data_IF_285927700577
#
_entry.id   IF_285927700577
#
_cell.length_a   1.000
_cell.length_b   1.000
_cell.length_c   1.000
_cell.angle_alpha   90.00
_cell.angle_beta   90.00
_cell.angle_gamma   90.00
#
_symmetry.space_group_name_H-M   'P 1'
#
loop_
_entity.id
_entity.type
_entity.pdbx_description
1 polymer ?
#
# COMPACT_ATOMS: atom_id res chain seq x y z
N UNK A 1 0.53 69.09 22.52
CA UNK A 1 1.69 68.34 23.59
C UNK A 1 2.43 67.33 22.98
N UNK A 2 3.13 67.19 21.72
CA UNK A 2 4.75 66.60 21.96
C UNK A 2 5.11 65.70 21.91
N UNK A 3 5.69 64.66 21.47
CA UNK A 3 6.58 64.81 20.44
C UNK A 3 7.04 63.45 20.14
N UNK A 4 7.82 63.46 18.69
CA UNK A 4 8.83 62.27 18.55
C UNK A 4 8.68 61.23 18.28
N UNK A 5 8.29 60.76 16.50
CA UNK A 5 9.50 60.31 15.73
C UNK A 5 10.03 59.10 15.98
N UNK A 6 10.33 58.47 14.85
CA UNK A 6 11.00 57.71 14.42
C UNK A 6 11.19 55.91 14.21
N UNK A 7 11.45 55.09 13.15
CA UNK A 7 12.21 55.77 11.56
C UNK A 7 11.96 53.94 11.28
N UNK A 8 11.13 54.03 10.11
CA UNK A 8 11.65 53.11 9.17
C UNK A 8 12.78 52.60 8.73
N UNK A 9 13.31 51.41 8.88
CA UNK A 9 14.56 50.57 8.32
C UNK A 9 14.17 49.78 7.16
N UNK A 10 14.59 50.12 5.85
CA UNK A 10 14.68 49.46 5.37
C UNK A 10 15.25 48.06 4.97
N UNK A 11 15.28 46.75 4.83
CA UNK A 11 16.37 45.91 4.73
C UNK A 11 17.53 46.07 3.20
N UNK A 12 18.66 46.07 3.36
CA UNK A 12 19.83 46.37 2.34
C UNK A 12 19.92 45.46 1.62
N UNK A 13 20.38 45.66 0.22
CA UNK A 13 20.58 44.73 -0.56
C UNK A 13 21.97 43.81 -0.48
N UNK A 14 22.53 42.75 -0.52
CA UNK A 14 23.34 42.67 -0.29
C UNK A 14 23.74 41.75 -1.55
N UNK A 15 24.68 42.02 -2.26
CA UNK A 15 24.82 41.28 -3.47
C UNK A 15 25.73 39.83 -3.54
N UNK A 16 25.72 39.04 -4.27
CA UNK A 16 26.11 37.81 -4.59
C UNK A 16 27.48 38.06 -5.30
N UNK A 17 28.49 37.63 -4.46
CA UNK A 17 29.88 37.05 -5.25
C UNK A 17 30.22 35.82 -4.96
N UNK A 18 31.17 34.98 -6.04
CA UNK A 18 30.66 33.43 -6.08
C UNK A 18 32.49 32.94 -5.58
N UNK A 19 32.46 31.76 -4.82
CA UNK A 19 33.36 31.28 -4.88
C UNK A 19 33.56 29.86 -4.79
N UNK A 20 34.49 28.69 -5.15
CA UNK A 20 34.17 28.64 -6.40
C UNK A 20 33.87 27.12 -6.04
N UNK A 21 33.21 26.15 -7.16
CA UNK A 21 32.87 25.00 -7.49
C UNK A 21 34.02 24.11 -7.49
N UNK A 22 34.86 23.08 -7.02
CA UNK A 22 35.66 22.05 -7.05
C UNK A 22 34.75 20.57 -7.59
N UNK A 23 35.64 20.05 -8.87
CA UNK A 23 35.13 18.97 -9.24
C UNK A 23 35.29 17.68 -8.69
N UNK A 24 33.93 17.12 -8.46
CA UNK A 24 34.03 15.55 -8.02
C UNK A 24 33.39 14.81 -9.32
N UNK A 25 34.27 13.99 -10.07
CA UNK A 25 33.85 13.33 -11.10
C UNK A 25 32.93 12.04 -10.99
N UNK A 26 31.73 12.24 -11.95
CA UNK A 26 30.80 10.48 -11.63
C UNK A 26 31.01 10.31 -12.76
N UNK A 27 31.91 9.01 -12.81
CA UNK A 27 32.13 8.17 -14.06
C UNK A 27 30.67 7.72 -14.47
N UNK A 28 30.33 8.34 -15.93
CA UNK A 28 29.22 7.58 -16.41
C UNK A 28 29.42 6.85 -17.47
N UNK A 29 29.24 5.20 -17.38
CA UNK A 29 29.24 4.10 -18.38
C UNK A 29 28.91 4.48 -19.48
N UNK A 30 29.82 4.62 -20.19
CA UNK A 30 29.40 4.69 -21.47
C UNK A 30 29.28 3.49 -22.19
N UNK A 31 27.60 3.12 -22.29
CA UNK A 31 27.14 2.21 -22.96
C UNK A 31 27.60 2.96 -24.55
N UNK A 32 28.44 1.89 -25.54
CA UNK A 32 29.02 1.82 -26.54
C UNK A 32 28.15 1.58 -27.40
N UNK A 33 27.24 2.61 -28.26
CA UNK A 33 26.23 2.25 -29.38
C UNK A 33 26.93 1.61 -29.80
N UNK A 34 27.26 0.31 -30.39
CA UNK A 34 27.77 -0.61 -31.69
C UNK A 34 27.01 0.00 -33.12
N UNK A 35 27.26 1.26 -33.69
CA UNK A 35 27.34 1.66 -34.75
C UNK A 35 28.15 1.41 -35.66
N UNK A 36 28.19 -0.04 -36.22
CA UNK A 36 28.83 -0.62 -37.13
C UNK A 36 28.03 -0.38 -38.05
N UNK A 37 28.20 0.95 -38.77
CA UNK A 37 28.01 1.23 -40.06
C UNK A 37 28.94 2.11 -40.90
N UNK A 38 29.55 1.45 -41.78
CA UNK A 38 30.46 2.17 -42.95
C UNK A 38 30.48 3.37 -43.21
N UNK A 39 31.16 3.95 -43.00
CA UNK A 39 30.84 5.79 -43.99
C UNK A 39 30.27 5.67 -45.18
N UNK A 40 30.39 4.79 -45.81
CA UNK A 40 29.84 4.89 -47.48
C UNK A 40 28.24 4.52 -47.24
N UNK A 41 27.46 4.51 -45.84
CA UNK A 41 26.41 4.30 -46.02
C UNK A 41 25.78 5.57 -45.37
N UNK A 42 26.39 6.60 -44.58
CA UNK A 42 26.00 7.78 -44.47
C UNK A 42 25.74 8.82 -45.75
N UNK A 43 26.63 8.89 -46.63
CA UNK A 43 26.09 9.61 -47.97
C UNK A 43 25.24 9.39 -48.83
N UNK A 44 24.87 8.20 -48.63
CA UNK A 44 23.68 7.50 -49.81
C UNK A 44 21.60 7.94 -48.91
N UNK A 45 21.96 8.41 -47.57
CA UNK A 45 20.65 8.23 -46.84
C UNK A 45 20.24 9.84 -46.98
N UNK A 46 19.18 9.81 -47.87
CA UNK A 46 18.34 11.36 -47.85
C UNK A 46 18.22 11.87 -46.56
N UNK A 47 18.56 13.08 -46.10
CA UNK A 47 18.22 13.65 -44.39
C UNK A 47 16.76 13.59 -45.16
N UNK A 48 16.02 13.01 -43.87
CA UNK A 48 14.92 13.26 -43.20
C UNK A 48 14.37 14.52 -42.24
N UNK A 49 14.38 15.40 -42.79
CA UNK A 49 13.52 16.76 -42.72
C UNK A 49 12.98 16.75 -41.03
N UNK A 50 13.06 17.25 -40.35
CA UNK A 50 12.29 17.00 -38.67
C UNK A 50 10.61 17.85 -39.02
N UNK A 51 9.79 17.87 -38.15
CA UNK A 51 8.68 18.90 -38.44
C UNK A 51 8.88 20.28 -38.73
N UNK A 52 9.53 21.24 -37.90
CA UNK A 52 10.40 22.47 -37.98
C UNK A 52 11.04 22.56 -39.12
N UNK A 53 11.70 22.02 -39.57
CA UNK A 53 12.21 22.41 -40.69
C UNK A 53 11.48 21.73 -42.08
N UNK A 54 10.54 20.92 -41.75
CA UNK A 54 9.37 21.07 -42.74
C UNK A 54 8.23 21.94 -42.70
N UNK A 55 8.25 23.05 -42.08
CA UNK A 55 7.56 24.05 -41.43
C UNK A 55 8.13 24.90 -41.85
N UNK A 56 9.45 25.13 -41.43
CA UNK A 56 10.20 26.83 -42.39
C UNK A 56 10.35 26.67 -43.69
N UNK A 57 10.53 25.14 -44.16
CA UNK A 57 10.37 24.78 -45.93
C UNK A 57 9.24 25.68 -46.77
N UNK A 58 8.19 25.38 -45.46
CA UNK A 58 6.70 25.90 -46.48
C UNK A 58 6.45 27.05 -46.06
N UNK A 59 7.02 27.84 -45.09
CA UNK A 59 7.21 29.44 -45.03
C UNK A 59 8.17 30.14 -45.77
N UNK A 60 9.00 29.57 -46.21
CA UNK A 60 10.28 29.70 -47.73
C UNK A 60 9.60 29.97 -48.80
N UNK A 61 8.38 28.82 -49.28
CA UNK A 61 8.13 28.84 -50.34
C UNK A 61 6.77 29.81 -50.34
N UNK A 62 6.25 29.71 -48.74
CA UNK A 62 4.30 30.93 -49.10
C UNK A 62 5.06 32.27 -49.22
N UNK A 63 6.13 32.70 -48.64
CA UNK A 63 7.08 34.03 -49.30
C UNK A 63 7.54 34.26 -50.69
N UNK A 64 7.79 33.01 -51.82
CA UNK A 64 8.24 32.90 -53.25
C UNK A 64 7.14 32.37 -53.57
N UNK A 65 5.77 32.53 -53.17
CA UNK A 65 4.34 32.12 -54.21
C UNK A 65 4.27 33.37 -55.04
N UNK A 66 3.55 33.30 -56.01
CA UNK A 66 2.89 34.44 -57.03
C UNK A 66 2.00 34.78 -56.52
N UNK A 67 1.57 35.76 -56.48
CA UNK A 67 0.27 36.26 -55.42
C UNK A 67 -1.12 36.45 -55.86
N UNK A 68 -1.94 35.34 -55.71
CA UNK A 68 -3.15 35.20 -55.80
C UNK A 68 -3.27 34.10 -56.72
N UNK A 69 -2.07 32.80 -56.99
CA UNK A 69 -2.14 31.97 -57.41
C UNK A 69 -1.35 30.57 -56.72
N UNK A 70 -1.70 29.59 -56.71
CA UNK A 70 -0.69 28.37 -56.18
C UNK A 70 0.55 27.98 -56.67
N UNK A 71 0.78 28.74 -57.75
CA UNK A 71 2.51 28.99 -58.55
C UNK A 71 3.37 29.46 -57.45
N UNK A 72 4.54 28.76 -58.11
CA UNK A 72 5.63 29.10 -56.91
C UNK A 72 6.79 30.49 -58.23
N UNK A 73 7.38 31.26 -57.60
CA UNK A 73 8.54 32.01 -58.32
C UNK A 73 9.46 30.85 -59.09
N UNK A 74 10.15 31.43 -60.40
CA UNK A 74 10.78 30.48 -61.22
C UNK A 74 12.05 30.24 -60.33
N UNK A 75 12.65 29.28 -60.05
CA UNK A 75 13.72 28.63 -59.18
C UNK A 75 12.92 28.62 -57.99
N UNK A 76 12.13 28.76 -57.44
CA UNK A 76 12.20 28.97 -55.75
C UNK A 76 12.22 27.49 -55.49
N UNK A 77 11.92 26.07 -55.94
CA UNK A 77 11.96 24.71 -55.45
C UNK A 77 13.19 24.40 -55.58
N UNK A 78 14.34 25.07 -56.20
CA UNK A 78 15.72 24.75 -56.37
C UNK A 78 16.66 25.77 -55.37
N UNK A 79 15.88 26.57 -54.38
CA UNK A 79 16.54 27.65 -53.74
C UNK A 79 16.29 27.00 -52.77
N UNK A 80 15.13 26.49 -52.30
CA UNK A 80 14.37 26.17 -51.39
C UNK A 80 15.34 24.32 -51.33
N UNK A 81 15.61 24.15 -51.73
CA UNK A 81 16.33 22.04 -52.37
C UNK A 81 17.98 22.81 -51.46
N UNK A 82 18.09 23.61 -52.06
CA UNK A 82 19.48 23.99 -51.55
C UNK A 82 19.83 24.76 -50.05
N UNK A 83 18.63 25.75 -49.87
CA UNK A 83 18.84 25.89 -48.59
C UNK A 83 18.91 25.08 -47.36
N UNK A 84 17.68 23.98 -47.42
CA UNK A 84 17.41 22.97 -46.50
C UNK A 84 18.44 21.69 -46.85
N UNK A 85 18.83 21.65 -48.14
CA UNK A 85 20.00 20.26 -48.10
C UNK A 85 18.97 19.03 -48.48
N UNK A 86 18.23 19.42 -49.36
CA UNK A 86 17.38 18.25 -49.72
C UNK A 86 17.16 18.32 -51.38
N UNK A 87 16.63 17.02 -51.55
CA UNK A 87 16.64 17.13 -53.17
C UNK A 87 15.39 17.77 -53.33
N UNK A 88 15.06 18.31 -54.87
CA UNK A 88 14.03 19.21 -55.31
C UNK A 88 13.00 18.42 -55.54
N UNK A 89 12.73 17.17 -55.64
CA UNK A 89 11.19 16.31 -55.73
C UNK A 89 10.82 16.28 -54.15
N UNK A 90 11.55 16.20 -53.30
CA UNK A 90 10.96 16.62 -51.39
C UNK A 90 10.40 17.72 -51.65
N UNK A 91 10.88 18.64 -51.71
CA UNK A 91 10.04 20.18 -52.16
C UNK A 91 8.92 20.11 -52.64
N UNK A 92 9.24 19.51 -53.73
CA UNK A 92 8.29 19.63 -54.91
C UNK A 92 7.03 18.67 -53.99
N UNK A 93 6.89 17.37 -53.52
CA UNK A 93 6.41 16.98 -52.53
C UNK A 93 5.71 17.69 -52.00
N UNK A 94 6.43 18.37 -50.99
CA UNK A 94 5.97 18.92 -49.43
C UNK A 94 4.68 19.82 -50.02
N UNK A 95 5.53 21.07 -50.80
CA UNK A 95 4.37 21.83 -52.06
C UNK A 95 2.91 21.22 -52.31
N UNK A 96 3.21 20.35 -52.98
CA UNK A 96 1.67 19.59 -53.34
C UNK A 96 1.16 19.48 -52.14
N UNK A 97 1.39 18.73 -51.39
CA UNK A 97 0.69 18.51 -49.92
C UNK A 97 -0.31 19.73 -49.24
N UNK A 98 0.97 20.78 -48.88
CA UNK A 98 0.07 21.83 -48.76
C UNK A 98 -0.43 22.76 -49.51
N UNK A 99 -0.45 22.60 -51.13
CA UNK A 99 -1.38 22.79 -52.21
C UNK A 99 -2.62 22.00 -51.96
N UNK A 100 -2.78 20.86 -51.54
CA UNK A 100 -3.87 20.34 -51.59
C UNK A 100 -4.46 20.25 -50.48
N UNK A 101 -4.21 20.33 -49.34
CA UNK A 101 -4.58 20.77 -48.50
C UNK A 101 -5.61 21.84 -47.75
N UNK A 102 -4.60 22.97 -48.82
CA UNK A 102 -5.46 24.37 -49.21
C UNK A 102 -6.72 24.27 -49.79
N UNK A 103 -6.47 23.45 -51.03
CA UNK A 103 -7.69 22.98 -51.60
C UNK A 103 -8.79 22.61 -51.04
N UNK A 104 -8.44 21.56 -50.49
CA UNK A 104 -9.17 21.08 -49.30
C UNK A 104 -10.24 21.59 -48.48
N UNK A 105 -9.61 22.47 -48.35
CA UNK A 105 -10.11 23.83 -46.82
C UNK A 105 -9.47 23.38 -46.08
N UNK A 106 -8.17 22.86 -45.48
CA UNK A 106 -7.69 22.31 -43.72
C UNK A 106 -7.56 23.79 -43.45
N UNK A 107 -7.90 23.85 -41.93
CA UNK A 107 -6.80 25.52 -41.31
C UNK A 107 -5.63 25.36 -41.62
N UNK A 108 -5.10 24.18 -41.53
CA UNK A 108 -3.22 24.08 -41.57
C UNK A 108 -2.97 22.97 -42.63
N UNK A 109 -1.81 23.11 -43.39
CA UNK A 109 -1.54 22.80 -44.22
C UNK A 109 -0.38 21.30 -43.61
N UNK A 110 -1.11 19.89 -44.83
CA UNK A 110 -0.21 19.01 -44.37
C UNK A 110 1.38 19.15 -44.47
N UNK A 111 2.07 18.93 -43.20
CA UNK A 111 3.65 19.15 -43.56
C UNK A 111 3.99 17.63 -42.74
N UNK A 112 3.12 17.51 -41.65
CA UNK A 112 3.53 15.89 -41.40
C UNK A 112 4.44 15.00 -41.93
N UNK A 113 5.27 13.99 -41.39
CA UNK A 113 5.61 12.64 -41.81
C UNK A 113 4.84 11.78 -42.36
N UNK A 114 4.41 11.58 -43.10
CA UNK A 114 4.08 10.11 -43.55
C UNK A 114 4.77 8.45 -43.37
N UNK A 115 5.88 8.92 -42.44
CA UNK A 115 6.98 7.90 -41.96
C UNK A 115 6.31 7.60 -41.08
N UNK A 116 5.80 8.83 -39.67
CA UNK A 116 5.62 8.28 -39.03
C UNK A 116 3.88 7.39 -38.36
N UNK A 117 4.32 6.17 -37.55
CA UNK A 117 3.18 5.59 -37.65
C UNK A 117 3.22 4.50 -38.54
N UNK A 118 3.77 4.46 -39.95
CA UNK A 118 3.72 3.55 -40.93
C UNK A 118 5.05 3.05 -40.91
N UNK A 119 6.31 3.18 -40.43
CA UNK A 119 7.26 2.40 -39.52
C UNK A 119 7.90 1.70 -39.09
N UNK A 120 8.28 0.24 -39.39
CA UNK A 120 8.33 -0.45 -38.47
C UNK A 120 7.52 -1.73 -38.63
N UNK A 121 7.77 -3.02 -38.10
CA UNK A 121 6.73 -4.06 -37.97
C UNK A 121 5.51 -3.55 -37.32
N UNK A 122 4.20 -3.87 -38.14
CA UNK A 122 2.51 -3.88 -37.60
C UNK A 122 2.40 -4.83 -36.52
N UNK A 123 1.99 -4.54 -35.48
CA UNK A 123 2.01 -5.21 -33.97
C UNK A 123 0.76 -6.09 -33.90
N UNK A 124 0.64 -7.09 -34.38
CA UNK A 124 -0.35 -8.59 -33.95
C UNK A 124 -1.07 -7.69 -32.70
N UNK A 125 -2.38 -8.11 -32.81
CA UNK A 125 -3.36 -7.73 -32.17
C UNK A 125 -3.89 -9.41 -31.36
N UNK A 126 -3.37 -9.61 -30.08
CA UNK A 126 -3.60 -10.45 -29.07
C UNK A 126 -4.71 -10.36 -28.24
N UNK A 127 -6.03 -9.42 -28.62
CA UNK A 127 -7.37 -9.26 -27.76
C UNK A 127 -7.82 -10.35 -28.03
N UNK A 128 -8.04 -11.28 -28.87
CA UNK A 128 -9.24 -12.35 -28.88
C UNK A 128 -8.44 -13.36 -28.24
N UNK A 129 -7.26 -13.75 -28.42
CA UNK A 129 -6.30 -14.77 -27.67
C UNK A 129 -6.05 -14.48 -26.30
N UNK A 130 -6.38 -12.80 -25.14
CA UNK A 130 -6.49 -12.52 -24.09
C UNK A 130 -7.57 -12.75 -23.70
N UNK A 131 -8.79 -12.74 -24.56
CA UNK A 131 -10.30 -12.91 -24.02
C UNK A 131 -10.44 -14.78 -23.55
N UNK A 132 -9.61 -15.51 -24.47
CA UNK A 132 -9.67 -17.05 -24.20
C UNK A 132 -9.00 -17.01 -22.69
N UNK A 133 -8.02 -16.47 -22.16
CA UNK A 133 -7.87 -16.63 -20.74
C UNK A 133 -8.37 -17.05 -19.78
N UNK A 134 -9.28 -16.42 -19.60
CA UNK A 134 -10.79 -16.45 -18.65
C UNK A 134 -11.11 -18.04 -18.79
N UNK A 135 -11.11 -18.85 -19.60
CA UNK A 135 -11.65 -20.56 -20.17
C UNK A 135 -10.38 -21.23 -19.30
N UNK A 136 -9.10 -20.71 -19.22
CA UNK A 136 -8.47 -22.17 -19.21
C UNK A 136 -8.33 -22.17 -17.54
N UNK A 137 -8.28 -23.21 -17.77
CA UNK A 137 -8.18 -23.80 -16.11
C UNK A 137 -7.04 -23.05 -15.11
N UNK A 138 -7.26 -22.54 -13.98
CA UNK A 138 -6.22 -22.33 -13.10
C UNK A 138 -4.97 -23.22 -13.31
N UNK A 139 -5.12 -24.30 -13.01
CA UNK A 139 -3.59 -24.96 -12.72
C UNK A 139 -2.76 -24.56 -14.61
N UNK A 140 -3.15 -24.31 -15.35
CA UNK A 140 -2.89 -23.77 -16.47
C UNK A 140 -2.48 -22.46 -16.59
N UNK A 141 -2.62 -21.50 -15.49
CA UNK A 141 -2.18 -19.96 -15.55
C UNK A 141 -1.15 -19.53 -14.60
N UNK A 142 -0.62 -20.38 -14.02
CA UNK A 142 0.48 -20.79 -12.89
C UNK A 142 1.48 -19.63 -13.34
N UNK A 143 2.31 -20.20 -14.61
CA UNK A 143 3.38 -19.31 -14.46
C UNK A 143 2.97 -18.97 -16.50
N UNK A 144 3.96 -17.60 -16.61
CA UNK A 144 3.70 -17.25 -17.63
C UNK A 144 4.09 -18.42 -18.98
N UNK A 145 4.87 -19.45 -18.84
CA UNK A 145 5.40 -20.47 -19.82
C UNK A 145 4.25 -21.29 -19.93
N UNK A 146 3.68 -21.73 -18.74
CA UNK A 146 2.14 -22.63 -19.04
C UNK A 146 0.99 -21.89 -19.64
N UNK A 147 0.76 -20.29 -19.44
CA UNK A 147 -0.03 -19.50 -19.84
C UNK A 147 0.21 -19.43 -21.26
N UNK A 148 1.66 -19.27 -21.66
CA UNK A 148 1.89 -19.11 -23.18
C UNK A 148 1.62 -20.32 -23.76
N UNK A 149 1.56 -21.41 -23.17
CA UNK A 149 1.52 -22.51 -23.99
C UNK A 149 -0.26 -22.90 -24.14
N UNK A 150 -0.80 -22.40 -22.96
CA UNK A 150 -2.05 -22.60 -23.15
C UNK A 150 -3.26 -21.75 -23.98
N UNK A 151 -2.44 -20.19 -23.70
CA UNK A 151 -3.44 -19.33 -24.75
C UNK A 151 -2.77 -19.35 -26.05
N UNK A 152 -1.29 -20.11 -26.45
CA UNK A 152 -0.90 -20.40 -28.01
C UNK A 152 0.02 -18.64 -28.09
N UNK A 153 0.74 -17.97 -27.38
CA UNK A 153 1.18 -16.30 -27.41
C UNK A 153 2.21 -16.68 -26.99
N UNK A 154 3.53 -16.10 -27.70
CA UNK A 154 4.96 -16.27 -27.71
C UNK A 154 4.95 -15.54 -25.75
N UNK A 155 5.86 -16.28 -24.86
CA UNK A 155 6.22 -16.07 -23.99
C UNK A 155 6.34 -14.57 -23.40
N UNK A 156 7.38 -14.60 -24.57
CA UNK A 156 8.23 -12.52 -24.16
C UNK A 156 6.65 -11.56 -24.33
N UNK A 157 5.97 -12.08 -25.39
CA UNK A 157 5.08 -10.93 -25.98
C UNK A 157 3.66 -11.09 -25.22
N UNK A 158 3.67 -12.08 -24.15
CA UNK A 158 2.43 -12.25 -23.38
C UNK A 158 3.42 -11.68 -21.99
N UNK A 159 4.38 -11.59 -21.87
CA UNK A 159 5.20 -10.82 -20.39
C UNK A 159 4.64 -9.31 -20.59
N UNK A 160 5.12 -8.78 -22.09
CA UNK A 160 4.77 -7.38 -22.47
C UNK A 160 3.45 -6.96 -22.07
N UNK A 161 2.41 -7.76 -22.87
CA UNK A 161 1.35 -7.86 -22.66
C UNK A 161 0.65 -7.67 -21.00
N UNK A 162 1.19 -8.65 -20.32
CA UNK A 162 1.05 -8.12 -18.99
C UNK A 162 1.40 -7.10 -18.26
N UNK A 163 2.30 -6.91 -18.30
CA UNK A 163 3.29 -5.51 -17.90
C UNK A 163 2.47 -4.20 -18.49
N UNK A 164 2.00 -4.41 -19.82
CA UNK A 164 1.00 -3.15 -20.04
C UNK A 164 -0.31 -2.90 -19.24
N UNK A 165 -0.77 -4.55 -18.41
CA UNK A 165 -1.98 -4.72 -18.63
C UNK A 165 -2.05 -4.28 -16.78
N UNK A 166 -0.83 -4.71 -16.37
CA UNK A 166 -0.58 -4.62 -15.10
C UNK A 166 0.10 -6.36 -13.87
N UNK A 167 0.75 -5.91 -12.79
CA UNK A 167 0.63 -6.87 -12.63
C UNK A 167 -0.42 -7.84 -11.58
N UNK A 168 -0.51 -9.12 -11.73
CA UNK A 168 -1.65 -9.54 -11.19
C UNK A 168 -1.57 -9.83 -9.66
N UNK A 169 -2.74 -9.12 -8.94
CA UNK A 169 -2.53 -9.45 -7.55
C UNK A 169 -2.91 -10.84 -7.23
N UNK A 170 -2.20 -11.29 -6.32
CA UNK A 170 -2.48 -12.98 -5.68
C UNK A 170 -3.20 -12.33 -4.46
N UNK A 171 -4.49 -12.90 -4.66
CA UNK A 171 -5.23 -12.72 -2.92
C UNK A 171 -4.27 -13.76 -2.17
N UNK A 172 -4.61 -13.38 -0.60
CA UNK A 172 -4.09 -14.27 0.21
C UNK A 172 -4.97 -15.94 0.51
N UNK A 173 -4.32 -16.71 0.31
CA UNK A 173 -5.11 -17.45 0.56
C UNK A 173 -5.51 -17.89 2.07
N UNK A 174 -6.88 -18.19 1.90
CA UNK A 174 -7.86 -18.61 3.61
C UNK A 174 -7.77 -19.87 3.64
N UNK A 175 -7.52 -20.05 4.49
CA UNK A 175 -8.03 -21.26 5.26
C UNK A 175 -9.09 -22.50 5.28
N UNK A 176 -8.70 -23.56 4.70
CA UNK A 176 -9.96 -23.87 4.48
C UNK A 176 -10.67 -23.95 6.02
N UNK A 177 -12.20 -24.34 6.12
CA UNK A 177 -12.78 -24.50 7.15
C UNK A 177 -13.82 -25.42 7.25
N UNK A 178 -13.50 -26.64 8.16
CA UNK A 178 -14.35 -27.30 8.37
C UNK A 178 -15.88 -26.93 8.87
N UNK A 179 -17.04 -27.94 8.73
CA UNK A 179 -18.25 -27.08 9.20
C UNK A 179 -18.54 -26.96 10.98
N UNK A 180 -17.79 -27.86 11.51
CA UNK A 180 -17.70 -27.22 12.98
C UNK A 180 -16.64 -26.01 13.18
N UNK A 181 -16.03 -25.50 12.36
CA UNK A 181 -15.01 -24.65 12.01
C UNK A 181 -15.89 -23.01 11.79
N UNK A 182 -17.15 -23.69 10.76
CA UNK A 182 -17.99 -22.54 10.45
C UNK A 182 -19.30 -22.23 11.38
N UNK A 183 -19.50 -23.48 12.31
CA UNK A 183 -20.31 -23.23 13.39
C UNK A 183 -20.19 -22.77 14.88
N UNK A 184 -18.64 -22.83 14.99
CA UNK A 184 -18.09 -22.16 16.25
C UNK A 184 -18.04 -20.73 16.15
N UNK A 185 -17.41 -20.21 14.66
CA UNK A 185 -17.70 -18.61 14.13
C UNK A 185 -19.03 -18.26 14.33
N UNK A 186 -20.02 -18.90 14.04
CA UNK A 186 -21.50 -18.01 13.79
C UNK A 186 -21.87 -18.07 15.35
N UNK A 187 -21.48 -19.13 16.07
CA UNK A 187 -21.69 -19.05 17.72
C UNK A 187 -21.36 -17.61 17.96
N UNK A 188 -20.01 -17.70 17.95
CA UNK A 188 -19.05 -16.46 17.89
C UNK A 188 -19.26 -14.85 17.69
N UNK A 189 -20.10 -15.28 16.66
CA UNK A 189 -21.06 -13.85 16.63
C UNK A 189 -21.93 -13.39 16.90
N UNK A 190 -22.57 -14.21 17.02
CA UNK A 190 -24.65 -14.40 17.37
C UNK A 190 -24.20 -13.94 19.41
N UNK A 191 -23.14 -14.16 19.71
CA UNK A 191 -23.08 -14.13 20.95
C UNK A 191 -22.65 -12.56 21.15
N UNK A 192 -22.24 -11.86 20.02
CA UNK A 192 -21.61 -10.20 20.09
C UNK A 192 -22.65 -9.75 19.31
N UNK A 193 -23.90 -10.36 19.46
CA UNK A 193 -25.08 -9.08 18.60
C UNK A 193 -26.05 -9.11 19.83
N UNK A 194 -26.46 -7.91 20.13
CA UNK A 194 -27.40 -7.50 21.34
C UNK A 194 -28.77 -7.82 20.88
N UNK A 195 -29.80 -7.84 21.57
CA UNK A 195 -31.18 -8.37 21.67
C UNK A 195 -31.95 -7.22 20.70
N UNK A 196 -31.54 -5.85 20.17
CA UNK A 196 -32.09 -4.87 18.89
C UNK A 196 -31.05 -4.84 17.74
N UNK A 197 -30.22 -6.23 17.44
CA UNK A 197 -29.70 -6.08 16.48
C UNK A 197 -28.54 -5.80 16.09
N UNK A 198 -27.70 -4.64 17.09
CA UNK A 198 -26.43 -4.16 17.01
C UNK A 198 -25.74 -5.05 17.38
N UNK A 199 -24.16 -4.84 16.63
CA UNK A 199 -23.22 -5.35 17.53
C UNK A 199 -23.09 -4.85 18.72
N UNK A 200 -22.33 -5.63 19.62
CA UNK A 200 -21.98 -5.07 21.00
C UNK A 200 -20.77 -3.78 20.66
N UNK A 201 -21.02 -2.45 21.44
CA UNK A 201 -19.54 -1.54 21.43
C UNK A 201 -18.17 -2.07 21.37
N UNK A 202 -18.03 -3.49 22.56
CA UNK A 202 -16.77 -3.82 22.41
C UNK A 202 -15.90 -2.89 23.25
N UNK A 203 -16.14 -1.92 24.01
CA UNK A 203 -15.47 -0.66 25.13
C UNK A 203 -15.17 -1.72 25.58
N UNK A 204 -15.46 -2.95 26.92
CA UNK A 204 -14.27 -3.28 27.20
C UNK A 204 -13.85 -4.48 26.70
N UNK A 205 -13.47 -4.45 25.46
CA UNK A 205 -12.65 -5.50 24.67
C UNK A 205 -11.43 -4.51 24.45
N UNK A 206 -10.16 -5.75 25.07
CA UNK A 206 -8.75 -5.01 24.48
C UNK A 206 -8.78 -6.29 23.53
N UNK A 207 -7.98 -5.93 22.91
CA UNK A 207 -7.23 -6.83 21.47
C UNK A 207 -6.31 -7.00 21.66
N UNK A 208 -4.91 -7.89 21.63
CA UNK A 208 -4.00 -8.39 21.40
C UNK A 208 -3.48 -9.51 20.33
N UNK A 209 -2.56 -8.81 19.86
CA UNK A 209 -1.84 -9.76 18.38
C UNK A 209 -0.08 -9.56 18.37
N UNK A 210 0.18 -10.75 18.12
CA UNK A 210 1.38 -10.89 18.21
C UNK A 210 1.60 -10.65 16.69
N UNK A 211 3.03 -10.27 15.98
CA UNK A 211 3.07 -9.83 15.02
C UNK A 211 4.99 -9.60 14.78
N UNK A 212 5.65 -10.53 13.47
CA UNK A 212 6.45 -10.32 13.65
C UNK A 212 6.64 -8.91 12.49
N UNK A 213 7.19 -8.48 13.04
CA UNK A 213 7.85 -6.62 12.52
C UNK A 213 9.22 -7.27 12.02
N UNK A 214 9.82 -6.47 10.62
CA UNK A 214 11.21 -6.39 10.00
C UNK A 214 11.88 -4.94 9.67
N UNK A 215 13.01 -4.98 10.08
CA UNK A 215 13.62 -3.24 9.29
C UNK A 215 13.37 -3.21 7.59
N UNK A 216 12.87 -2.08 6.75
CA UNK A 216 12.68 -1.97 5.87
C UNK A 216 14.14 -2.28 4.82
N UNK A 217 14.85 -1.87 5.29
CA UNK A 217 16.42 -2.24 4.73
C UNK A 217 17.00 -3.53 4.95
N UNK A 218 16.62 -3.96 5.55
CA UNK A 218 16.48 -5.69 6.15
C UNK A 218 15.93 -6.37 6.62
N UNK A 219 15.90 -6.92 5.94
CA UNK A 219 14.40 -8.37 5.74
C UNK A 219 15.32 -9.30 6.87
N UNK A 220 16.18 -9.35 7.01
CA UNK A 220 16.67 -10.66 8.14
C UNK A 220 16.50 -10.15 9.45
N UNK A 221 16.82 -9.03 9.73
CA UNK A 221 16.21 -8.57 11.46
C UNK A 221 15.19 -8.42 11.60
N UNK A 222 14.63 -9.34 12.36
CA UNK A 222 12.56 -9.38 12.69
C UNK A 222 12.93 -9.07 13.93
N UNK A 223 11.71 -8.93 14.57
CA UNK A 223 11.49 -8.83 16.14
C UNK A 223 10.52 -8.81 16.41
N UNK A 224 9.58 -10.15 17.07
CA UNK A 224 8.40 -10.10 17.10
C UNK A 224 7.67 -8.96 18.70
N UNK A 225 6.33 -8.70 17.64
CA UNK A 225 5.96 -7.74 18.79
C UNK A 225 4.39 -8.59 19.51
N UNK A 226 4.22 -7.82 20.53
CA UNK A 226 2.92 -8.14 21.14
C UNK A 226 1.85 -6.63 21.36
N UNK A 227 1.51 -6.49 20.74
CA UNK A 227 0.27 -4.94 20.22
C UNK A 227 -0.86 -4.86 20.80
N UNK A 228 -1.43 -4.35 22.08
CA UNK A 228 -2.49 -3.94 22.71
C UNK A 228 -3.20 -2.91 22.40
N UNK A 229 -4.48 -3.35 21.92
CA UNK A 229 -5.57 -2.17 21.70
C UNK A 229 -6.74 -2.34 21.80
N UNK A 230 -7.26 -1.19 22.61
CA UNK A 230 -8.35 -1.24 22.80
C UNK A 230 -9.39 -0.03 21.93
N UNK A 231 -11.04 -0.07 22.35
CA UNK A 231 -12.02 0.63 21.76
C UNK A 231 -11.38 2.22 22.15
N UNK A 232 -11.37 2.87 21.35
CA UNK A 232 -11.26 4.71 21.67
C UNK A 232 -12.78 5.11 22.29
N UNK A 233 -12.59 5.74 23.22
CA UNK A 233 -13.69 6.26 24.40
C UNK A 233 -13.69 7.30 25.29
N UNK A 234 -14.81 7.83 25.83
CA UNK A 234 -14.82 8.83 27.03
C UNK A 234 -14.43 8.06 28.12
N UNK A 235 -13.47 8.85 29.06
CA UNK A 235 -12.75 8.27 30.26
C UNK A 235 -14.26 9.60 31.18
N UNK A 236 -14.86 9.14 31.74
CA UNK A 236 -15.71 9.70 32.39
C UNK A 236 -14.91 10.51 33.80
N UNK A 237 -13.96 9.57 34.34
CA UNK A 237 -12.96 10.07 35.77
C UNK A 237 -11.87 10.82 34.91
N UNK A 238 -11.22 10.79 34.19
CA UNK A 238 -10.35 11.42 33.60
C UNK A 238 -10.79 12.74 33.00
N UNK A 239 -11.73 12.55 32.37
CA UNK A 239 -12.62 13.86 31.98
C UNK A 239 -11.64 14.09 30.34
N UNK A 240 -11.11 13.10 29.67
CA UNK A 240 -10.52 12.85 28.48
C UNK A 240 -10.87 11.79 27.81
N UNK A 241 -10.43 12.10 26.97
CA UNK A 241 -10.50 11.17 25.93
C UNK A 241 -9.71 10.10 25.51
N UNK A 242 -10.17 8.75 25.61
CA UNK A 242 -9.15 7.76 25.58
C UNK A 242 -9.29 7.42 24.21
N UNK A 243 -7.45 7.48 23.72
CA UNK A 243 -7.02 7.02 22.19
C UNK A 243 -6.97 6.02 21.53
N UNK A 244 -7.55 4.83 22.73
CA UNK A 244 -7.53 3.39 22.52
C UNK A 244 -6.00 2.47 22.42
N UNK A 245 -5.12 3.43 22.66
CA UNK A 245 -3.81 2.79 22.75
C UNK A 245 -3.22 2.17 24.24
N UNK A 246 -2.93 0.58 24.65
CA UNK A 246 -2.14 0.25 25.43
C UNK A 246 -1.00 0.47 25.35
N UNK A 247 -0.09 -0.28 23.90
CA UNK A 247 1.20 -0.53 24.19
C UNK A 247 1.74 -1.97 22.95
N UNK A 248 2.79 -1.22 22.58
CA UNK A 248 3.29 -2.56 21.57
C UNK A 248 4.94 -2.93 22.50
N UNK A 249 5.30 -4.02 22.98
CA UNK A 249 5.87 -4.88 23.48
C UNK A 249 7.10 -5.35 22.62
N UNK A 250 8.15 -5.51 22.77
CA UNK A 250 9.03 -5.97 21.74
C UNK A 250 9.61 -7.13 22.43
N UNK A 251 9.51 -8.68 21.88
CA UNK A 251 10.34 -9.77 22.81
C UNK A 251 11.68 -9.70 22.02
N UNK A 252 12.68 -9.07 22.87
CA UNK A 252 14.32 -9.08 22.93
C UNK A 252 14.17 -9.45 24.75
N UNK A 253 15.71 -10.20 24.39
CA UNK A 253 16.76 -9.76 25.42
C UNK A 253 18.05 -9.33 25.85
N UNK A 254 18.12 -8.74 26.47
CA UNK A 254 19.38 -7.83 26.94
C UNK A 254 20.55 -8.80 26.92
N UNK A 255 21.64 -8.62 25.67
CA UNK A 255 22.38 -9.81 25.61
C UNK A 255 23.59 -8.90 26.21
N UNK A 256 24.18 -10.23 26.89
CA UNK A 256 25.06 -9.92 27.98
C UNK A 256 26.45 -9.94 26.86
N UNK A 257 27.38 -8.54 27.26
CA UNK A 257 28.83 -8.83 26.68
C UNK A 257 29.65 -9.32 27.13
N UNK A 258 30.54 -10.24 26.59
CA UNK A 258 31.49 -10.91 27.33
C UNK A 258 32.34 -10.06 26.50
N UNK A 259 33.02 -9.16 27.75
CA UNK A 259 33.86 -8.19 27.64
C UNK A 259 34.99 -8.33 27.09
N UNK A 260 35.54 -8.22 26.27
CA UNK A 260 37.08 -8.57 25.61
C UNK A 260 37.28 -6.60 25.09
N UNK A 261 38.07 -5.97 26.73
CA UNK A 261 38.98 -4.71 26.89
C UNK A 261 38.28 -3.54 26.19
N UNK A 262 38.98 -2.55 26.72
CA UNK A 262 39.11 -1.15 27.01
C UNK A 262 37.66 -0.15 27.21
N UNK A 263 37.66 0.31 28.66
CA UNK A 263 37.00 1.40 29.30
C UNK A 263 36.31 2.80 28.12
N UNK A 264 35.11 2.99 28.91
CA UNK A 264 34.37 4.38 28.77
C UNK A 264 33.12 4.09 28.25
N UNK A 265 31.56 4.88 28.35
CA UNK A 265 30.62 5.57 27.97
C UNK A 265 29.73 4.00 28.50
N UNK A 266 28.71 4.57 28.90
CA UNK A 266 27.61 3.24 29.75
C UNK A 266 27.34 2.38 28.38
N UNK A 267 27.41 1.09 28.80
CA UNK A 267 27.20 0.32 28.18
C UNK A 267 25.68 0.45 27.32
N UNK A 268 25.74 0.73 26.20
CA UNK A 268 24.72 1.06 25.20
C UNK A 268 23.89 -0.07 25.22
N UNK A 269 22.17 -0.52 25.75
CA UNK A 269 22.10 -1.53 26.05
C UNK A 269 21.66 -2.84 24.68
N UNK A 270 22.45 -3.43 24.78
CA UNK A 270 22.45 -3.99 23.28
C UNK A 270 21.55 -5.37 23.23
N UNK A 271 20.33 -5.04 22.29
CA UNK A 271 19.28 -6.20 22.85
C UNK A 271 19.58 -7.29 21.50
N UNK A 272 19.07 -8.45 21.85
CA UNK A 272 19.02 -9.30 21.20
C UNK A 272 17.43 -10.17 20.78
N UNK A 273 17.22 -10.45 19.47
CA UNK A 273 16.06 -10.76 19.20
C UNK A 273 15.24 -12.28 19.30
N UNK A 274 14.50 -12.25 20.19
CA UNK A 274 13.98 -13.38 21.19
C UNK A 274 13.47 -14.55 19.23
N UNK A 275 14.10 -15.55 18.85
CA UNK A 275 14.41 -16.53 17.92
C UNK A 275 12.65 -17.23 17.80
N UNK A 276 12.54 -18.02 19.13
CA UNK A 276 11.18 -18.07 19.32
C UNK A 276 10.54 -17.63 20.88
N UNK A 277 9.44 -17.63 20.79
CA UNK A 277 8.46 -16.46 22.04
C UNK A 277 7.42 -18.31 22.30
N UNK A 278 8.19 -18.20 23.52
CA UNK A 278 7.11 -18.81 24.39
C UNK A 278 5.91 -18.82 25.01
N UNK A 279 4.87 -20.49 25.16
CA UNK A 279 4.05 -19.60 26.10
C UNK A 279 3.77 -18.92 27.34
N UNK A 280 5.46 -19.26 27.72
CA UNK A 280 5.84 -18.82 29.25
C UNK A 280 6.01 -17.49 28.82
N UNK A 281 7.04 -16.84 28.21
CA UNK A 281 7.35 -15.64 27.90
C UNK A 281 5.90 -14.77 27.55
N UNK A 282 4.24 -14.93 27.04
CA UNK A 282 3.76 -14.78 26.68
C UNK A 282 2.92 -14.19 27.91
N UNK A 283 2.82 -15.17 29.08
CA UNK A 283 1.98 -15.04 30.02
C UNK A 283 2.56 -13.97 30.79
N UNK A 284 3.76 -14.25 30.83
CA UNK A 284 4.87 -13.18 31.78
C UNK A 284 4.35 -11.97 31.30
N UNK A 285 4.62 -11.16 29.71
CA UNK A 285 4.30 -10.00 29.16
C UNK A 285 2.62 -9.67 29.83
N UNK A 286 1.49 -10.58 29.31
CA UNK A 286 0.91 -10.42 30.13
C UNK A 286 0.25 -9.83 31.23
N UNK A 287 0.74 -10.58 32.70
CA UNK A 287 0.48 -10.29 34.06
C UNK A 287 1.65 -8.71 34.03
N UNK A 288 2.96 -9.10 33.49
CA UNK A 288 3.76 -8.11 34.44
C UNK A 288 3.70 -6.69 33.57
N UNK A 289 3.41 -6.69 32.23
CA UNK A 289 2.64 -5.30 31.44
C UNK A 289 2.00 -4.96 31.02
N UNK A 290 1.05 -5.60 30.17
CA UNK A 290 0.07 -5.63 29.64
C UNK A 290 -1.32 -5.77 30.94
N UNK A 291 -1.26 -6.35 31.82
CA UNK A 291 -2.37 -5.95 32.82
C UNK A 291 -2.07 -4.56 33.26
N UNK A 292 -1.10 -4.70 34.03
CA UNK A 292 -1.02 -3.14 34.88
C UNK A 292 -0.94 -1.99 33.72
N UNK A 293 -0.74 -1.74 32.40
CA UNK A 293 -1.17 -0.89 31.31
C UNK A 293 -1.97 -0.54 31.19
N UNK A 294 -3.18 -1.78 31.11
CA UNK A 294 -4.39 -1.72 30.99
C UNK A 294 -4.74 -0.73 32.26
N UNK A 295 -4.82 -0.96 33.68
CA UNK A 295 -5.37 -0.20 34.62
C UNK A 295 -4.83 1.04 34.89
N UNK A 296 -3.56 1.40 34.42
CA UNK A 296 -3.04 2.93 34.07
C UNK A 296 -3.72 3.02 32.85
N UNK A 297 -4.05 2.80 31.69
CA UNK A 297 -4.52 3.96 30.76
C UNK A 297 -5.85 3.18 30.38
N UNK A 298 -6.61 2.29 30.65
CA UNK A 298 -8.03 2.19 30.05
C UNK A 298 -9.16 2.90 31.20
N UNK A 299 -10.11 3.10 30.66
CA UNK A 299 -11.18 3.48 31.48
C UNK A 299 -11.74 2.31 32.22
N UNK A 300 -12.25 2.94 33.65
CA UNK A 300 -13.26 1.42 34.48
C UNK A 300 -13.84 1.11 34.13
N UNK A 301 -13.84 -0.51 33.72
CA UNK A 301 -15.17 -1.24 33.67
C UNK A 301 -15.25 -2.05 34.57
N UNK A 302 -16.59 -2.96 34.30
CA UNK A 302 -16.77 -3.93 35.69
C UNK A 302 -16.50 -5.13 35.06
N UNK A 303 -15.98 -5.54 33.68
CA UNK A 303 -15.49 -7.02 33.57
C UNK A 303 -14.97 -6.70 32.01
N UNK A 304 -13.43 -6.48 32.01
CA UNK A 304 -12.39 -6.64 30.88
C UNK A 304 -12.40 -7.88 30.25
N UNK A 305 -12.45 -7.77 28.53
CA UNK A 305 -12.23 -9.10 28.11
C UNK A 305 -10.51 -8.82 27.28
N UNK A 306 -9.51 -9.52 27.37
CA UNK A 306 -8.44 -9.64 26.72
C UNK A 306 -8.77 -10.61 25.69
N UNK A 307 -8.81 -10.24 24.24
CA UNK A 307 -8.63 -11.52 23.10
C UNK A 307 -7.88 -11.45 22.28
N UNK A 308 -7.41 -12.83 22.15
CA UNK A 308 -6.05 -12.99 21.44
C UNK A 308 -6.25 -13.98 20.58
N UNK A 309 -5.53 -13.82 19.29
CA UNK A 309 -5.38 -14.44 17.54
C UNK A 309 -4.65 -15.61 17.82
N UNK A 310 -3.83 -15.78 18.34
CA UNK A 310 -2.66 -17.04 18.45
C UNK A 310 -2.71 -18.53 18.86
N UNK A 311 -3.45 -19.44 17.81
CA UNK A 311 -3.49 -20.65 18.11
C UNK A 311 -1.74 -21.32 18.73
N UNK A 312 -1.13 -20.68 18.53
CA UNK A 312 0.28 -20.92 19.05
C UNK A 312 0.18 -20.76 20.50
N UNK A 313 -0.46 -20.15 21.08
CA UNK A 313 -0.72 -19.27 22.12
C UNK A 313 -1.84 -19.20 23.46
N UNK A 314 -2.48 -20.30 22.69
CA UNK A 314 -3.52 -20.42 23.74
C UNK A 314 -2.92 -20.54 24.64
N UNK A 315 -3.13 -19.67 25.37
CA UNK A 315 -3.00 -20.01 27.19
C UNK A 315 -4.33 -20.14 28.04
N UNK A 316 -4.51 -21.49 28.61
CA UNK A 316 -5.71 -21.50 29.49
C UNK A 316 -5.04 -20.65 30.63
N UNK A 317 -6.25 -19.43 31.02
CA UNK A 317 -5.91 -18.70 32.07
C UNK A 317 -5.41 -19.58 33.64
N UNK A 318 -4.04 -19.19 33.60
CA UNK A 318 -3.42 -19.64 34.58
C UNK A 318 -3.75 -18.93 35.97
N UNK A 319 -3.29 -19.24 37.12
CA UNK A 319 -4.10 -18.91 38.23
C UNK A 319 -3.43 -17.96 38.57
N UNK A 320 -2.00 -17.50 37.97
CA UNK A 320 -1.53 -15.72 38.50
C UNK A 320 -2.31 -15.03 37.63
N UNK A 321 -2.60 -14.78 36.23
CA UNK A 321 -3.16 -14.27 35.39
C UNK A 321 -4.90 -13.81 35.94
N UNK A 322 -5.16 -15.05 36.96
CA UNK A 322 -6.59 -14.57 37.30
C UNK A 322 -6.79 -13.77 38.39
N UNK A 323 -5.13 -13.94 39.57
CA UNK A 323 -4.94 -13.40 40.45
C UNK A 323 -4.71 -11.91 40.12
N UNK A 324 -4.06 -11.94 39.25
CA UNK A 324 -3.08 -10.57 38.42
C UNK A 324 -4.62 -9.87 38.02
N UNK A 325 -5.38 -10.26 37.52
CA UNK A 325 -7.19 -9.71 36.60
C UNK A 325 -7.86 -9.20 37.63
N UNK A 326 -7.67 -9.68 38.77
CA UNK A 326 -8.73 -9.65 39.83
C UNK A 326 -8.96 -8.63 41.02
N UNK A 327 -7.04 -8.23 40.83
CA UNK A 327 -7.02 -7.48 41.50
C UNK A 327 -6.77 -5.76 41.62
N UNK A 328 -7.21 -5.15 42.45
CA UNK A 328 -7.60 -3.69 42.82
C UNK A 328 -9.18 -3.50 41.77
N UNK A 329 -10.08 -4.64 41.60
CA UNK A 329 -11.33 -4.60 41.83
C UNK A 329 -11.60 -4.67 40.24
N UNK A 330 -10.48 -4.81 39.51
CA UNK A 330 -10.56 -5.21 38.45
C UNK A 330 -11.15 -6.63 37.88
N UNK A 331 -11.79 -7.02 36.76
CA UNK A 331 -12.29 -8.28 36.56
C UNK A 331 -11.85 -8.70 35.24
N UNK A 332 -10.32 -9.14 34.95
CA UNK A 332 -10.00 -9.02 33.62
C UNK A 332 -9.89 -10.58 33.57
N UNK A 333 -10.47 -11.28 31.86
CA UNK A 333 -11.24 -12.19 31.60
C UNK A 333 -10.31 -12.40 30.22
N UNK A 334 -9.32 -13.62 29.93
CA UNK A 334 -9.16 -14.02 28.49
C UNK A 334 -10.23 -14.62 27.67
N UNK A 335 -10.64 -13.87 26.52
CA UNK A 335 -11.13 -14.20 25.49
C UNK A 335 -10.10 -15.05 24.39
N UNK A 336 -10.24 -16.53 23.52
CA UNK A 336 -9.91 -17.11 22.34
C UNK A 336 -10.89 -16.72 21.49
N UNK A 337 -10.17 -16.05 20.84
CA UNK A 337 -10.70 -16.41 19.14
C UNK A 337 -11.35 -18.31 18.47
N UNK A 338 -12.15 -18.05 17.76
CA UNK A 338 -12.95 -18.95 16.89
C UNK A 338 -11.37 -19.41 16.02
N UNK A 339 -11.34 -20.84 16.08
CA UNK A 339 -10.04 -21.19 15.31
C UNK A 339 -10.41 -20.82 13.96
N UNK A 340 -9.19 -20.59 13.29
CA UNK A 340 -9.11 -20.39 11.69
C UNK A 340 -9.82 -19.14 11.34
N UNK A 341 -10.00 -18.09 12.19
CA UNK A 341 -10.31 -16.94 12.55
C UNK A 341 -9.65 -15.32 12.60
N UNK A 342 -8.44 -15.08 11.29
CA UNK A 342 -8.06 -14.31 11.52
C UNK A 342 -8.52 -12.62 11.34
N UNK A 343 -9.84 -12.74 10.34
CA UNK A 343 -10.94 -12.05 9.75
C UNK A 343 -11.39 -11.36 11.15
N UNK A 344 -11.50 -11.70 12.51
CA UNK A 344 -11.67 -11.86 13.68
C UNK A 344 -10.88 -11.21 14.90
N UNK A 345 -10.08 -9.95 14.16
CA UNK A 345 -8.94 -9.29 14.72
C UNK A 345 -8.81 -7.89 14.44
N UNK A 346 -9.12 -7.16 15.41
CA UNK A 346 -9.07 -6.19 15.29
C UNK A 346 -7.55 -5.31 14.43
N UNK A 347 -6.41 -6.01 15.24
CA UNK A 347 -4.68 -5.70 15.02
C UNK A 347 -5.19 -6.60 13.27
N UNK A 348 -5.91 -6.20 12.49
CA UNK A 348 -5.77 -7.05 10.89
C UNK A 348 -4.25 -6.04 10.15
N UNK A 349 -4.34 -6.88 8.63
CA UNK A 349 -3.35 -6.40 7.79
C UNK A 349 -3.24 -4.85 8.04
N UNK A 350 -4.65 -4.04 7.63
CA UNK A 350 -4.54 -2.60 7.67
C UNK A 350 -3.85 -1.95 8.82
N UNK A 351 -4.14 -2.13 10.19
CA UNK A 351 -3.63 -1.68 10.53
C UNK A 351 -2.13 -1.73 11.22
N UNK A 352 -1.66 -2.97 11.12
CA UNK A 352 -0.12 -3.71 10.75
C UNK A 352 0.78 -2.73 9.02
N UNK A 353 0.08 -3.03 8.18
CA UNK A 353 0.30 -2.21 7.15
C UNK A 353 0.42 -0.55 7.11
N UNK A 354 -0.29 -0.09 8.01
CA UNK A 354 0.39 0.98 8.44
C UNK A 354 1.03 1.48 9.55
N UNK A 355 1.77 0.66 10.51
CA UNK A 355 2.67 0.58 11.15
C UNK A 355 3.85 0.36 10.39
N UNK A 356 3.55 -0.66 9.41
CA UNK A 356 4.64 -1.12 8.75
C UNK A 356 5.42 0.33 7.39
N UNK A 357 4.30 0.48 6.94
CA UNK A 357 4.14 1.84 6.26
C UNK A 357 5.05 2.88 7.10
N UNK A 358 4.80 3.40 8.07
CA UNK A 358 5.61 4.55 9.18
C UNK A 358 7.07 3.96 9.03
N UNK A 359 7.21 2.55 10.31
CA UNK A 359 8.29 2.57 9.87
C UNK A 359 9.31 2.23 8.57
N UNK A 360 8.49 2.50 7.44
CA UNK A 360 9.47 2.07 6.47
C UNK A 360 9.90 4.00 6.00
N UNK A 361 9.00 4.84 6.25
CA UNK A 361 9.18 6.16 6.34
C UNK A 361 10.54 6.89 7.37
N UNK A 362 10.10 6.48 8.65
CA UNK A 362 11.19 6.77 9.54
C UNK A 362 12.26 5.90 9.15
N UNK A 363 12.97 5.17 8.82
CA UNK A 363 13.91 4.36 8.31
C UNK A 363 14.68 5.22 7.57
N UNK A 364 13.96 5.21 6.62
CA UNK A 364 14.30 6.61 5.57
C UNK A 364 15.23 7.80 5.63
N UNK A 365 15.00 8.74 7.12
CA UNK A 365 15.52 9.64 7.67
C UNK A 365 16.48 9.38 8.75
N UNK A 366 16.82 8.20 9.12
CA UNK A 366 17.82 8.02 10.24
C UNK A 366 18.95 7.06 9.40
N UNK A 367 19.93 8.00 8.63
CA UNK A 367 20.89 7.88 7.58
C UNK A 367 22.63 7.92 8.54
N UNK A 368 22.17 8.66 10.40
CA UNK A 368 23.82 8.83 10.90
C UNK A 368 23.94 8.31 11.88
N UNK A 369 22.67 7.08 12.94
CA UNK A 369 23.34 6.71 14.10
C UNK A 369 23.40 5.32 13.90
N UNK A 370 24.76 5.20 14.81
CA UNK A 370 25.40 3.64 14.91
C UNK A 370 24.33 3.22 16.07
N UNK A 371 23.27 2.70 15.95
CA UNK A 371 22.15 2.32 16.85
C UNK A 371 22.24 0.56 16.03
N UNK A 372 22.43 -0.36 16.90
CA UNK A 372 22.14 -2.25 16.84
C UNK A 372 20.67 -1.91 15.59
N UNK A 373 20.22 -2.44 14.72
CA UNK A 373 19.41 -2.74 13.61
C UNK A 373 18.60 -2.97 14.67
N UNK A 374 18.49 -4.15 15.65
CA UNK A 374 17.11 -3.55 16.70
C UNK A 374 16.48 -3.07 17.43
N UNK A 375 17.38 -2.02 17.75
CA UNK A 375 16.98 -1.09 18.97
C UNK A 375 16.59 0.62 18.03
N UNK A 376 16.69 -0.08 16.62
CA UNK A 376 15.97 1.08 15.18
C UNK A 376 14.83 0.77 15.23
N UNK A 377 14.67 -0.74 14.86
CA UNK A 377 13.93 -1.26 15.29
C UNK A 377 12.86 -0.86 15.57
N UNK A 378 12.50 -1.09 17.54
CA UNK A 378 12.19 -0.96 19.02
C UNK A 378 11.10 0.31 18.52
N UNK A 379 12.55 1.01 18.26
CA UNK A 379 11.76 2.70 18.60
C UNK A 379 10.92 3.40 17.00
N UNK A 380 11.22 2.47 16.01
CA UNK A 380 10.64 2.77 14.89
C UNK A 380 9.42 2.09 15.17
N UNK A 381 9.38 1.48 15.90
CA UNK A 381 7.49 0.33 15.60
C UNK A 381 7.07 1.29 17.31
N UNK A 382 7.41 1.79 18.31
CA UNK A 382 6.73 2.29 18.95
C UNK A 382 6.46 3.89 18.77
N UNK A 383 7.41 4.46 17.78
CA UNK A 383 7.02 5.98 16.86
C UNK A 383 5.93 5.72 16.23
N UNK A 384 5.91 4.82 14.93
CA UNK A 384 4.55 3.96 14.73
C UNK A 384 3.27 3.93 15.34
N UNK A 385 3.82 3.43 16.23
CA UNK A 385 2.59 2.89 16.89
C UNK A 385 1.42 4.36 17.80
N UNK A 386 2.71 5.26 18.57
CA UNK A 386 2.32 6.45 19.26
C UNK A 386 1.43 6.96 17.90
N UNK A 387 1.94 7.43 16.18
CA UNK A 387 1.54 8.28 15.10
C UNK A 387 -0.18 7.64 14.57
N UNK A 388 -0.30 6.32 15.41
CA UNK A 388 -1.98 5.88 15.15
C UNK A 388 -2.96 6.55 15.28
N UNK A 389 -3.87 7.14 14.56
CA UNK A 389 -5.08 7.69 15.11
C UNK A 389 -5.96 7.00 15.94
N UNK A 390 -7.10 7.67 16.86
CA UNK A 390 -7.99 6.96 17.19
C UNK A 390 -9.03 6.76 16.39
N UNK A 391 -9.13 7.62 15.34
CA UNK A 391 -10.25 6.92 14.17
C UNK A 391 -9.69 6.01 13.35
N UNK A 392 -8.70 5.98 13.11
CA UNK A 392 -8.01 4.41 12.30
C UNK A 392 -8.35 3.24 13.61
N UNK A 393 -8.20 3.22 14.59
CA UNK A 393 -8.33 2.21 15.68
C UNK A 393 -9.84 1.68 15.52
N UNK A 394 -10.57 3.07 15.65
CA UNK A 394 -12.17 2.61 15.45
C UNK A 394 -12.63 2.08 14.41
N UNK A 395 -11.90 2.60 13.37
CA UNK A 395 -12.04 2.31 12.04
C UNK A 395 -12.01 0.85 12.08
N UNK A 396 -11.08 0.09 12.52
CA UNK A 396 -10.82 -1.67 12.50
C UNK A 396 -11.36 -2.29 13.28
N UNK A 397 -12.41 -1.23 14.76
CA UNK A 397 -13.32 -2.03 15.38
C UNK A 397 -14.59 -2.36 14.41
N UNK A 398 -15.13 -0.96 13.47
CA UNK A 398 -16.12 -1.50 13.02
C UNK A 398 -16.18 -2.32 11.90
N UNK A 399 -14.73 -2.34 10.92
CA UNK A 399 -14.13 -3.30 10.09
C UNK A 399 -14.16 -4.67 10.80
N UNK A 400 -14.31 -4.74 12.28
CA UNK A 400 -14.22 -6.28 12.76
C UNK A 400 -15.92 -6.70 12.58
N UNK A 401 -16.86 -5.93 12.72
CA UNK A 401 -18.38 -5.71 12.98
C UNK A 401 -18.44 -6.48 11.67
N UNK A 402 -18.03 -5.57 10.35
CA UNK A 402 -18.81 -5.77 9.51
C UNK A 402 -18.60 -7.27 9.15
N UNK A 403 -16.71 -7.59 9.60
CA UNK A 403 -16.41 -9.17 9.36
C UNK A 403 -16.92 -10.30 9.79
N UNK A 404 -17.77 -10.14 11.09
CA UNK A 404 -18.49 -10.47 11.64
C UNK A 404 -20.28 -10.72 11.16
N UNK A 405 -20.59 -9.57 10.61
CA UNK A 405 -22.12 -9.49 9.31
C UNK A 405 -22.08 -9.91 8.53
N UNK A 406 -20.60 -10.32 7.90
CA UNK A 406 -20.29 -11.09 6.43
C UNK A 406 -20.49 -12.51 6.76
N UNK A 407 -19.46 -12.92 8.05
CA UNK A 407 -19.32 -13.96 8.51
C UNK A 407 -20.98 -14.87 8.43
N UNK A 408 -21.83 -14.16 8.85
CA UNK A 408 -23.16 -14.57 9.61
C UNK A 408 -24.12 -14.70 8.23
N UNK A 409 -23.75 -13.50 7.09
CA UNK A 409 -24.51 -13.83 5.84
C UNK A 409 -23.91 -15.07 4.98
N UNK A 410 -22.67 -15.34 4.71
CA UNK A 410 -22.23 -16.70 4.26
C UNK A 410 -22.17 -17.75 5.53
N UNK A 411 -22.88 -18.10 6.35
CA UNK A 411 -23.17 -19.09 7.01
C UNK A 411 -22.03 -19.25 7.78
N UNK A 412 -20.93 -18.89 8.43
CA UNK A 412 -19.64 -19.14 9.15
C UNK A 412 -18.54 -19.16 7.86
N UNK A 413 -18.49 -20.06 6.84
CA UNK A 413 -17.73 -19.55 5.36
C UNK A 413 -16.62 -18.10 5.61
N UNK A 414 -15.57 -18.54 5.04
CA UNK A 414 -14.58 -17.05 4.76
C UNK A 414 -14.54 -16.97 3.44
N UNK A 415 -15.66 -17.22 2.46
CA UNK A 415 -15.35 -17.45 0.97
C UNK A 415 -16.06 -15.25 1.14
N UNK A 416 -16.42 -14.47 1.80
CA UNK A 416 -16.95 -12.96 1.91
C UNK A 416 -15.72 -12.12 1.46
N UNK A 417 -15.55 -11.50 0.71
CA UNK A 417 -14.60 -9.94 0.69
C UNK A 417 -15.02 -9.31 1.21
N UNK A 418 -14.14 -8.46 2.40
CA UNK A 418 -14.26 -7.34 2.60
C UNK A 418 -14.24 -6.28 2.17
N UNK A 419 -15.12 -5.56 1.30
CA UNK A 419 -15.04 -4.57 0.51
C UNK A 419 -14.45 -3.63 0.92
N UNK A 420 -13.91 -2.06 1.19
CA UNK A 420 -13.25 -1.64 1.28
C UNK A 420 -14.64 -0.95 2.57
N UNK A 421 -13.91 -1.44 4.16
CA UNK A 421 -14.89 -1.20 5.10
C UNK A 421 -15.09 0.61 5.08
N UNK A 422 -16.56 0.83 4.74
CA UNK A 422 -16.77 2.28 3.30
C UNK A 422 -16.15 3.24 4.50
N UNK A 423 -14.70 3.73 4.68
CA UNK A 423 -14.49 4.58 5.14
C UNK A 423 -15.15 5.78 4.77
N UNK A 424 -15.17 5.45 3.88
CA UNK A 424 -16.27 7.24 2.48
C UNK A 424 -17.68 6.90 2.88
N UNK A 425 -18.51 5.66 3.21
CA UNK A 425 -19.51 5.99 3.21
C UNK A 425 -19.85 6.60 4.82
N UNK A 426 -19.08 5.78 5.47
CA UNK A 426 -19.50 6.13 7.31
C UNK A 426 -19.48 7.52 7.67
N UNK A 427 -17.67 7.64 6.87
CA UNK A 427 -17.50 9.50 7.09
C UNK A 427 -18.54 10.61 6.30
N UNK A 428 -18.79 9.91 6.04
CA UNK A 428 -19.92 11.22 4.75
C UNK A 428 -21.37 11.30 5.36
N UNK A 429 -21.92 10.14 6.83
CA UNK A 429 -22.54 10.78 7.77
C UNK A 429 -22.37 11.53 9.20
N UNK A 430 -20.99 11.89 8.95
CA UNK A 430 -20.74 13.12 9.83
C UNK A 430 -20.99 12.93 10.95
N UNK A 431 -20.83 11.50 11.64
CA UNK A 431 -19.95 10.72 12.76
C UNK A 431 -19.84 9.09 12.15
N UNK A 432 -18.38 8.90 12.40
CA UNK A 432 -18.73 6.76 12.15
C UNK A 432 -19.58 6.23 13.86
N UNK A 433 -20.62 5.80 13.16
CA UNK A 433 -21.06 5.18 14.17
C UNK A 433 -20.40 4.25 15.46
N UNK A 434 -20.87 4.36 16.62
CA UNK A 434 -20.45 3.39 17.67
C UNK A 434 -20.66 1.80 17.26
N UNK A 435 -21.67 1.62 17.00
CA UNK A 435 -21.89 0.26 16.86
C UNK A 435 -22.78 0.55 15.21
N UNK A 436 -22.54 -1.01 14.14
CA UNK A 436 -23.08 -1.31 13.07
C UNK A 436 -24.09 -2.31 13.47
N UNK A 437 -25.36 -1.88 12.67
CA UNK A 437 -26.47 -2.58 12.77
C UNK A 437 -26.56 -3.68 12.26
N UNK A 438 -26.65 -5.12 12.38
CA UNK A 438 -26.71 -6.18 11.25
C UNK A 438 -27.44 -6.10 10.23
N UNK A 439 -27.68 -6.86 9.36
CA UNK A 439 -28.58 -7.06 8.47
C UNK A 439 -29.13 -7.89 8.99
N UNK A 440 -30.65 -7.40 8.94
CA UNK A 440 -31.76 -8.71 9.52
C UNK A 440 -31.46 -10.02 8.57
N UNK A 441 -31.40 -9.59 7.45
CA UNK A 441 -31.28 -10.89 6.71
C UNK A 441 -29.88 -11.97 7.09
N UNK A 442 -28.69 -11.46 7.75
CA UNK A 442 -27.66 -11.87 8.29
C UNK A 442 -27.37 -12.74 9.49
N UNK A 443 -28.73 -12.06 10.08
CA UNK A 443 -29.23 -12.25 11.17
C UNK A 443 -30.29 -13.38 11.58
N UNK A 444 -30.87 -13.93 9.94
CA UNK A 444 -31.78 -15.28 9.90
C UNK A 444 -30.74 -16.05 9.12
N UNK A 445 -29.91 -16.02 8.44
CA UNK A 445 -28.91 -16.77 7.90
C UNK A 445 -28.55 -17.43 9.03
N UNK A 446 -27.58 -16.82 10.04
CA UNK A 446 -27.15 -17.01 11.03
C UNK A 446 -28.09 -18.19 11.82
N UNK A 447 -29.15 -17.58 12.65
CA UNK A 447 -30.26 -18.49 13.51
C UNK A 447 -30.40 -19.55 12.31
N UNK A 448 -31.10 -19.87 11.43
CA UNK A 448 -31.16 -20.80 10.27
C UNK A 448 -30.55 -22.01 10.70
N UNK A 449 -28.96 -21.57 10.02
CA UNK A 449 -27.28 -22.41 10.28
C UNK A 449 -27.16 -22.64 11.79
N UNK A 450 -27.88 -22.08 12.68
CA UNK A 450 -27.37 -22.51 14.10
C UNK A 450 -28.74 -23.60 14.57
N UNK A 451 -29.93 -23.47 13.98
CA UNK A 451 -30.80 -24.10 14.24
C UNK A 451 -30.94 -25.87 13.73
N UNK A 452 -30.80 -25.88 12.45
CA UNK A 452 -30.41 -26.87 11.60
C UNK A 452 -28.96 -27.61 12.25
N UNK A 453 -27.82 -27.13 12.27
CA UNK A 453 -26.98 -27.69 13.32
C UNK A 453 -27.21 -28.45 14.56
N UNK A 454 -28.29 -27.83 15.18
CA UNK A 454 -29.16 -28.21 16.67
C UNK A 454 -29.76 -29.48 16.41
N UNK A 455 -30.91 -29.61 15.35
CA UNK A 455 -31.48 -30.76 14.62
C UNK A 455 -30.84 -32.06 14.25
N UNK A 456 -29.69 -31.68 13.06
CA UNK A 456 -28.64 -32.75 13.02
C UNK A 456 -27.81 -33.22 14.37
N UNK A 457 -27.59 -32.74 14.89
CA UNK A 457 -27.22 -33.41 16.46
C UNK A 457 -28.11 -33.96 17.26
N UNK A 458 -29.19 -34.27 16.80
CA UNK A 458 -30.42 -34.70 17.59
C UNK A 458 -30.83 -35.94 16.84
N UNK A 459 -30.84 -35.94 15.58
CA UNK A 459 -31.17 -36.92 14.72
C UNK A 459 -29.67 -37.76 14.54
N UNK A 460 -28.49 -37.59 15.17
CA UNK A 460 -27.10 -38.73 15.22
C UNK A 460 -27.10 -39.36 16.17
N UNK A 461 -28.14 -39.42 17.42
CA UNK A 461 -28.15 -40.30 18.76
C UNK A 461 -28.79 -41.59 18.37
#
# INVERSE_FOLDING_TARGET
MTELSRTLAQPTSEEHSPVPQSSTIAKSCIIASCDKKTSAWKERGSRNLTFEERRKMLEFLLKRRVEGTTKLMRHAVTEAAAEFGVDRRTVSRLWKRAVQSLENGDEVCDIASRKIGRRGRRKRDWSAELKRVKDIPLSRRGSIRALATAVGIPKTTLHELLKEEGTPSINAIKPSLTDKNKLERLQYCAKKLRPNGLFDDMHNVVHINLKWLSLPRDRKTKVMFMVAVARPQWDPVRRDFYDGKIGAWPFVREAKQLCSSVKSFQPDKTFEAMETVTKDDVRQMLAELIIPAIRQKMPMHFTVYIQQDSTKVRCVGDGIFFEEGRRDGWHIQLQNLPPYSPDFTVMNSLLFQSIQASVKTLSFGSRNVSNSGISELVTSVEHAFATITSDQINDAFLSLQKAMECTMLVQGANTYELGPTSREQLQYQGSLPVSIMCNPDAIQACRAALDGATEENLESF
#
